data_IF_299540525983
#
_entry.id   IF_299540525983
#
_cell.length_a   1.000
_cell.length_b   1.000
_cell.length_c   1.000
_cell.angle_alpha   90.00
_cell.angle_beta   90.00
_cell.angle_gamma   90.00
#
_symmetry.space_group_name_H-M   'P 1'
#
loop_
_entity.id
_entity.type
_entity.pdbx_description
1 polymer ?
#
# COMPACT_ATOMS: atom_id res chain seq x y z
N UNK A 1 20.61 83.31 -39.52
CA UNK A 1 19.84 83.09 -38.65
C UNK A 1 18.93 81.89 -38.81
N UNK A 2 18.46 81.15 -38.04
CA UNK A 2 17.46 80.16 -38.30
C UNK A 2 17.44 79.41 -39.26
N UNK A 3 17.77 78.27 -40.08
CA UNK A 3 17.14 76.95 -40.36
C UNK A 3 17.69 75.63 -40.64
N UNK A 4 18.56 75.94 -40.06
CA UNK A 4 19.58 74.14 -39.98
C UNK A 4 19.59 73.47 -38.50
N UNK A 5 19.60 74.44 -37.59
CA UNK A 5 18.85 73.23 -35.99
C UNK A 5 17.64 72.73 -36.27
N UNK A 6 16.17 73.24 -36.66
CA UNK A 6 14.93 72.54 -37.20
C UNK A 6 14.94 71.23 -37.65
N UNK A 7 15.58 71.08 -38.00
CA UNK A 7 15.65 69.26 -39.35
C UNK A 7 16.38 68.56 -38.34
N UNK A 8 17.38 68.52 -37.31
CA UNK A 8 17.48 67.82 -36.61
C UNK A 8 16.74 67.49 -35.34
N UNK A 9 15.99 68.17 -34.98
CA UNK A 9 15.25 67.92 -33.87
C UNK A 9 13.90 66.89 -34.31
N UNK A 10 13.89 66.99 -35.48
CA UNK A 10 12.86 66.11 -36.30
C UNK A 10 12.74 64.87 -36.25
N UNK A 11 13.52 64.31 -36.80
CA UNK A 11 14.46 62.79 -36.99
C UNK A 11 14.44 62.49 -35.52
N UNK A 12 15.07 63.20 -34.69
CA UNK A 12 14.67 62.63 -33.12
C UNK A 12 12.90 62.47 -32.77
N UNK A 13 12.76 63.32 -33.13
CA UNK A 13 11.67 62.71 -32.43
C UNK A 13 10.51 61.90 -33.18
N UNK A 14 11.38 61.16 -34.81
CA UNK A 14 10.46 60.43 -35.37
C UNK A 14 11.12 58.68 -34.89
N UNK A 15 12.27 58.99 -34.36
CA UNK A 15 12.78 57.80 -33.92
C UNK A 15 12.51 57.12 -32.34
N UNK A 16 12.16 58.31 -32.02
CA UNK A 16 11.79 58.01 -30.34
C UNK A 16 10.18 57.88 -30.47
N UNK A 17 8.98 57.71 -31.37
CA UNK A 17 7.90 57.51 -31.49
C UNK A 17 7.96 55.93 -32.06
N UNK A 18 8.82 54.96 -32.33
CA UNK A 18 8.65 54.00 -32.59
C UNK A 18 8.70 52.96 -31.49
N UNK A 19 8.93 52.99 -30.15
CA UNK A 19 8.84 52.61 -28.84
C UNK A 19 8.40 52.67 -27.80
N UNK A 20 7.09 53.34 -28.02
CA UNK A 20 6.16 53.93 -27.22
C UNK A 20 5.18 52.51 -26.84
N UNK A 21 5.09 51.43 -25.98
CA UNK A 21 3.98 50.88 -25.78
C UNK A 21 4.03 49.67 -25.76
N UNK A 22 5.25 49.03 -25.08
CA UNK A 22 5.01 47.11 -24.45
C UNK A 22 5.72 47.16 -23.11
N UNK A 23 5.61 48.21 -22.65
CA UNK A 23 5.45 47.94 -21.12
C UNK A 23 4.62 48.30 -20.03
N UNK A 24 3.57 47.53 -20.13
CA UNK A 24 2.62 47.60 -19.70
C UNK A 24 1.75 46.70 -18.91
N UNK A 25 1.65 45.21 -19.74
CA UNK A 25 0.67 44.70 -19.82
C UNK A 25 1.16 42.79 -19.09
N UNK A 26 2.56 42.91 -19.39
CA UNK A 26 3.26 41.28 -19.10
C UNK A 26 3.26 40.67 -17.72
N UNK A 27 2.98 41.43 -16.37
CA UNK A 27 2.65 41.29 -15.19
C UNK A 27 1.58 39.98 -15.05
N UNK A 28 0.89 40.56 -15.36
CA UNK A 28 -0.64 39.59 -15.55
C UNK A 28 -0.85 38.55 -16.33
N UNK A 29 0.02 37.95 -17.83
CA UNK A 29 0.18 37.07 -18.05
C UNK A 29 1.19 36.26 -17.68
N UNK A 30 2.23 36.37 -16.87
CA UNK A 30 2.84 35.93 -16.10
C UNK A 30 2.09 35.08 -14.79
N UNK A 31 1.33 35.90 -14.20
CA UNK A 31 0.28 35.49 -12.98
C UNK A 31 -0.34 34.49 -13.76
N UNK A 32 -1.00 34.38 -14.81
CA UNK A 32 -2.02 33.62 -15.51
C UNK A 32 -1.09 32.02 -15.70
N UNK A 33 -0.22 32.31 -16.21
CA UNK A 33 0.29 30.41 -16.61
C UNK A 33 0.99 30.47 -15.03
N UNK A 34 1.62 30.87 -14.00
CA UNK A 34 2.34 30.47 -12.71
C UNK A 34 0.60 29.79 -12.34
N UNK A 35 -0.67 30.08 -12.39
CA UNK A 35 -1.52 29.74 -11.63
C UNK A 35 -2.27 28.80 -12.17
N UNK A 36 -1.89 28.52 -13.22
CA UNK A 36 -2.29 27.21 -13.68
C UNK A 36 -1.03 25.90 -14.09
N UNK A 37 0.19 26.54 -13.29
CA UNK A 37 1.36 25.51 -13.39
C UNK A 37 1.42 25.05 -11.66
N UNK A 38 0.72 26.10 -10.31
CA UNK A 38 0.03 26.00 -9.66
C UNK A 38 -0.83 25.04 -9.37
N UNK A 39 -2.00 25.16 -10.17
CA UNK A 39 -3.36 24.19 -10.24
C UNK A 39 -2.70 22.89 -10.19
N UNK A 40 -2.15 22.66 -11.28
CA UNK A 40 -1.50 21.54 -12.47
C UNK A 40 -0.62 20.69 -11.09
N UNK A 41 0.00 21.36 -10.41
CA UNK A 41 1.18 20.72 -9.13
C UNK A 41 -0.11 20.50 -7.87
N UNK A 42 -0.74 21.36 -7.78
CA UNK A 42 -1.81 20.92 -6.12
C UNK A 42 -2.60 19.69 -6.96
N UNK A 43 -3.10 18.97 -7.81
CA UNK A 43 -3.55 18.10 -8.13
C UNK A 43 -2.50 16.57 -7.94
N UNK A 44 -0.87 17.07 -8.37
CA UNK A 44 -0.30 16.33 -8.42
C UNK A 44 -0.17 15.79 -7.11
N UNK A 45 -0.13 16.50 -6.34
CA UNK A 45 0.06 16.66 -4.52
C UNK A 45 -0.73 16.11 -4.06
N UNK A 46 -1.95 16.15 -4.25
CA UNK A 46 -3.39 15.39 -3.67
C UNK A 46 -3.22 13.85 -4.27
N UNK A 47 -2.63 13.60 -5.56
CA UNK A 47 -3.03 12.23 -5.82
C UNK A 47 -1.56 11.74 -4.99
N UNK A 48 -0.36 12.22 -4.87
CA UNK A 48 0.48 11.59 -3.98
C UNK A 48 0.45 11.64 -2.92
N UNK A 49 -0.62 12.25 -2.39
CA UNK A 49 -0.69 12.31 -0.52
C UNK A 49 -1.62 10.95 -0.70
N UNK A 50 -2.78 10.34 -1.44
CA UNK A 50 -3.64 9.33 -1.63
C UNK A 50 -2.66 8.18 -1.45
N UNK A 51 -2.11 8.17 -2.54
CA UNK A 51 -1.20 6.84 -3.05
C UNK A 51 -0.07 6.70 -1.30
N UNK A 52 0.88 7.73 -1.04
CA UNK A 52 1.40 7.45 0.12
C UNK A 52 0.54 7.16 1.07
N UNK A 53 -0.29 7.03 2.06
CA UNK A 53 -1.36 6.68 2.61
C UNK A 53 -1.86 5.69 2.25
N UNK A 54 -1.86 5.30 1.53
CA UNK A 54 -2.09 3.51 0.71
C UNK A 54 -1.19 2.77 0.85
N UNK A 55 -0.01 3.01 0.39
CA UNK A 55 1.49 2.34 0.33
C UNK A 55 1.76 2.20 2.05
N UNK A 56 1.83 3.11 2.86
CA UNK A 56 1.83 3.35 4.40
C UNK A 56 1.00 2.48 5.20
N UNK A 57 -0.63 2.24 4.32
CA UNK A 57 -1.20 0.71 5.61
C UNK A 57 -0.84 -0.23 4.63
N UNK A 58 -0.49 -0.50 3.51
CA UNK A 58 0.12 -1.80 2.78
C UNK A 58 1.55 -2.06 3.62
N UNK A 59 1.98 -1.43 3.98
CA UNK A 59 3.59 -1.50 4.47
C UNK A 59 3.35 -1.85 5.97
N UNK A 60 2.66 -1.22 6.23
CA UNK A 60 2.24 -1.58 7.92
C UNK A 60 1.64 -3.28 7.78
N UNK A 61 0.68 -3.69 6.82
CA UNK A 61 0.37 -4.84 6.92
C UNK A 61 1.19 -5.83 6.60
N UNK A 62 2.36 -5.54 5.67
CA UNK A 62 2.93 -6.40 5.15
C UNK A 62 4.25 -6.65 6.28
N UNK A 63 4.30 -5.80 7.16
CA UNK A 63 5.50 -6.01 8.53
C UNK A 63 4.62 -7.14 9.23
N UNK A 64 3.63 -6.72 9.42
CA UNK A 64 2.92 -7.93 10.09
C UNK A 64 2.60 -8.99 9.58
N UNK A 65 2.13 -9.41 8.77
CA UNK A 65 2.31 -10.76 7.83
C UNK A 65 3.06 -11.00 8.24
N UNK A 66 4.18 -10.37 7.59
CA UNK A 66 5.64 -11.68 8.02
C UNK A 66 6.01 -11.33 9.39
N UNK A 67 6.03 -10.88 10.25
CA UNK A 67 6.30 -10.94 11.65
C UNK A 67 5.15 -12.24 12.12
N UNK A 68 4.31 -12.33 11.48
CA UNK A 68 3.07 -13.61 12.68
C UNK A 68 3.64 -14.58 11.56
N UNK A 69 3.69 -15.01 10.15
CA UNK A 69 4.11 -15.90 10.00
C UNK A 69 5.53 -16.33 10.51
N UNK A 70 6.40 -15.59 10.56
CA UNK A 70 7.71 -15.97 11.49
C UNK A 70 7.29 -16.29 12.75
N UNK A 71 6.58 -16.17 13.58
CA UNK A 71 6.37 -16.49 14.89
C UNK A 71 5.78 -17.54 14.72
N UNK A 72 4.93 -17.92 14.18
CA UNK A 72 3.74 -19.53 13.70
C UNK A 72 5.21 -20.19 13.21
N UNK A 73 5.79 -20.21 12.58
CA UNK A 73 7.13 -21.04 11.63
C UNK A 73 8.15 -21.48 13.05
N UNK A 74 8.28 -20.46 14.27
CA UNK A 74 8.99 -20.54 15.14
C UNK A 74 8.69 -21.45 16.66
N UNK A 75 7.09 -21.35 16.59
CA UNK A 75 6.11 -22.16 17.35
C UNK A 75 6.58 -23.73 17.24
N UNK A 76 6.99 -24.07 15.86
CA UNK A 76 7.00 -25.72 15.82
C UNK A 76 8.32 -26.57 16.27
N UNK A 77 8.99 -25.05 16.70
CA UNK A 77 10.73 -25.95 17.81
C UNK A 77 10.16 -24.89 19.10
N UNK A 78 9.12 -24.57 19.66
CA UNK A 78 9.23 -23.59 20.70
C UNK A 78 8.62 -24.91 21.81
N UNK A 79 7.12 -25.53 21.05
CA UNK A 79 5.86 -26.38 21.05
C UNK A 79 6.57 -27.71 20.96
N UNK A 80 8.02 -28.54 21.36
CA UNK A 80 7.87 -29.93 21.32
C UNK A 80 7.60 -30.54 19.94
N UNK A 81 7.55 -29.86 18.95
CA UNK A 81 6.92 -30.47 17.42
C UNK A 81 5.73 -30.42 17.28
N UNK A 82 4.76 -29.70 18.07
CA UNK A 82 3.53 -30.13 17.92
C UNK A 82 3.45 -28.61 16.78
N UNK A 83 2.72 -29.08 15.61
CA UNK A 83 2.71 -28.35 14.35
C UNK A 83 0.85 -28.22 13.70
N UNK A 84 0.42 -28.48 15.19
CA UNK A 84 -0.93 -28.31 14.91
C UNK A 84 -1.16 -26.66 15.53
N UNK A 85 -1.93 -25.99 14.53
CA UNK A 85 -2.54 -24.72 15.41
C UNK A 85 -3.91 -24.87 15.49
N UNK A 86 -4.20 -24.15 16.92
CA UNK A 86 -5.64 -24.29 17.24
C UNK A 86 -6.25 -22.95 17.24
N UNK A 87 -7.34 -23.14 17.17
CA UNK A 87 -8.56 -21.76 16.78
C UNK A 87 -8.15 -20.69 17.77
N UNK A 88 -7.85 -21.26 19.42
CA UNK A 88 -7.20 -20.30 20.60
C UNK A 88 -6.13 -19.43 19.71
N UNK A 89 -4.75 -19.91 19.41
CA UNK A 89 -3.72 -19.31 18.88
C UNK A 89 -4.09 -18.51 17.85
N UNK A 90 -4.76 -18.63 17.05
CA UNK A 90 -5.27 -18.18 15.58
C UNK A 90 -5.95 -16.92 16.35
N UNK A 91 -7.37 -16.68 17.13
CA UNK A 91 -7.81 -15.68 17.84
C UNK A 91 -6.71 -15.04 18.64
N UNK A 92 -6.04 -15.99 19.16
CA UNK A 92 -4.90 -14.72 19.77
C UNK A 92 -3.83 -14.05 18.72
N UNK A 93 -3.89 -14.61 17.87
CA UNK A 93 -2.95 -13.92 16.88
C UNK A 93 -3.82 -12.49 15.98
N UNK A 94 -4.78 -12.75 15.93
CA UNK A 94 -5.82 -11.62 15.66
C UNK A 94 -5.81 -10.25 16.36
N UNK A 95 -5.82 -10.73 17.88
CA UNK A 95 -5.99 -9.95 18.94
C UNK A 95 -4.28 -9.07 18.72
N UNK A 96 -3.15 -9.83 19.08
CA UNK A 96 -1.89 -9.38 18.16
C UNK A 96 -1.75 -8.27 17.18
N UNK A 97 -2.39 -8.37 15.87
CA UNK A 97 -2.66 -7.10 15.04
C UNK A 97 -3.43 -6.46 15.37
N UNK A 98 -4.75 -6.93 15.88
CA UNK A 98 -5.64 -5.54 15.99
C UNK A 98 -5.34 -4.61 17.11
N UNK A 99 -3.89 -5.28 18.33
CA UNK A 99 -3.67 -4.24 18.67
C UNK A 99 -2.27 -3.37 18.18
N UNK A 100 -1.51 -4.24 17.35
CA UNK A 100 -0.78 -3.13 16.82
C UNK A 100 -0.97 -2.45 15.88
N UNK A 101 -2.42 -2.79 15.12
CA UNK A 101 -2.77 -1.67 14.10
C UNK A 101 -3.46 -0.32 14.80
N UNK A 102 -4.04 -0.68 15.99
CA UNK A 102 -4.56 0.22 16.79
C UNK A 102 -2.93 1.54 17.22
N UNK A 103 -2.56 0.65 17.49
CA UNK A 103 -1.52 2.02 17.93
C UNK A 103 -0.71 2.17 16.36
N UNK A 104 -0.72 1.85 15.82
CA UNK A 104 0.00 2.43 14.52
C UNK A 104 -0.72 2.96 13.29
N UNK A 105 -2.30 3.04 13.41
CA UNK A 105 -3.08 3.46 12.34
C UNK A 105 -4.02 4.13 13.17
N UNK A 106 -4.29 5.79 12.69
CA UNK A 106 -4.98 6.92 13.18
C UNK A 106 -6.37 6.22 13.45
N UNK A 107 -7.08 5.79 12.42
CA UNK A 107 -8.31 5.25 12.21
C UNK A 107 -8.88 4.10 12.09
N UNK A 108 -7.88 3.38 12.98
CA UNK A 108 -8.50 1.76 12.86
C UNK A 108 -9.72 1.59 13.88
N UNK A 109 -11.02 0.44 12.45
CA UNK A 109 -11.66 0.01 13.10
C UNK A 109 -12.01 -1.27 12.96
N UNK A 110 -11.84 -2.18 14.02
CA UNK A 110 -11.97 -3.79 14.26
C UNK A 110 -12.91 -4.03 12.74
N UNK A 111 -13.84 -3.88 12.24
CA UNK A 111 -15.03 -3.90 11.51
C UNK A 111 -14.66 -4.13 9.86
N UNK A 112 -13.25 -3.44 9.71
CA UNK A 112 -12.45 -3.21 8.55
C UNK A 112 -11.41 -4.11 8.31
N UNK A 113 -10.89 -5.12 8.86
CA UNK A 113 -9.71 -6.04 8.90
C UNK A 113 -11.01 -7.28 9.42
N UNK A 114 -9.86 -8.11 8.41
CA UNK A 114 -9.56 -9.56 7.80
C UNK A 114 -8.39 -10.48 7.98
N UNK A 115 -8.25 -11.52 8.53
CA UNK A 115 -7.07 -12.35 8.57
C UNK A 115 -7.56 -13.75 8.25
N UNK A 116 -6.76 -14.35 7.23
CA UNK A 116 -6.32 -15.54 7.00
C UNK A 116 -5.19 -16.25 6.70
N UNK A 117 -5.25 -17.24 7.64
CA UNK A 117 -4.30 -17.98 7.81
C UNK A 117 -4.39 -19.50 7.68
N UNK A 118 -3.53 -19.87 6.64
CA UNK A 118 -3.54 -21.49 6.29
C UNK A 118 -2.56 -21.48 6.41
N UNK A 119 -2.22 -23.21 6.74
CA UNK A 119 -1.59 -24.23 6.92
C UNK A 119 -1.38 -25.29 5.97
N UNK A 120 -0.34 -25.89 5.38
CA UNK A 120 -0.53 -27.06 4.37
C UNK A 120 0.52 -28.11 4.88
N UNK A 121 0.21 -28.95 5.38
CA UNK A 121 0.80 -29.64 6.21
C UNK A 121 1.43 -31.19 5.10
N UNK A 122 2.35 -32.50 5.44
CA UNK A 122 2.71 -33.07 4.54
C UNK A 122 2.33 -34.57 5.70
N UNK A 123 2.03 -35.69 5.31
CA UNK A 123 2.22 -36.86 5.31
C UNK A 123 3.86 -37.46 5.17
N UNK A 124 4.27 -38.72 5.88
CA UNK A 124 5.65 -38.95 5.86
C UNK A 124 5.72 -39.68 4.40
N UNK A 125 4.89 -40.04 3.34
CA UNK A 125 4.61 -39.93 2.15
C UNK A 125 5.05 -38.74 1.13
N UNK A 126 5.17 -37.74 1.99
CA UNK A 126 5.28 -36.70 1.04
C UNK A 126 4.15 -35.96 0.30
N UNK A 127 3.23 -37.01 0.78
CA UNK A 127 1.30 -36.50 0.17
C UNK A 127 1.07 -35.31 1.28
N UNK A 128 0.26 -34.33 0.38
CA UNK A 128 -0.77 -33.29 1.10
C UNK A 128 -1.76 -34.06 2.27
N UNK A 129 -2.12 -33.68 3.91
CA UNK A 129 -2.94 -33.42 4.56
C UNK A 129 -3.87 -32.82 3.82
N UNK A 130 -5.12 -33.18 4.23
CA UNK A 130 -5.99 -32.07 3.78
C UNK A 130 -6.38 -31.16 4.07
N UNK A 131 -6.43 -30.02 3.68
CA UNK A 131 -7.14 -28.82 4.64
C UNK A 131 -8.48 -28.62 4.67
N UNK A 132 -8.62 -29.02 6.04
CA UNK A 132 -9.84 -28.37 6.62
C UNK A 132 -9.93 -27.35 7.39
N UNK A 133 -11.20 -26.96 7.26
CA UNK A 133 -11.64 -25.27 8.03
C UNK A 133 -11.64 -25.44 9.17
N UNK A 134 -10.94 -24.43 10.26
CA UNK A 134 -10.70 -24.22 11.76
C UNK A 134 -9.70 -25.86 12.27
N UNK A 135 -9.19 -26.14 11.32
CA UNK A 135 -8.36 -26.86 11.51
C UNK A 135 -6.48 -26.33 11.04
N UNK A 136 -6.81 -26.18 8.93
CA UNK A 136 -5.48 -25.76 8.56
C UNK A 136 -5.75 -24.52 8.01
N UNK A 137 -7.10 -24.15 8.03
CA UNK A 137 -7.59 -22.80 7.34
C UNK A 137 -8.10 -21.92 8.74
N UNK A 138 -8.09 -20.68 8.79
CA UNK A 138 -8.37 -20.23 9.84
C UNK A 138 -8.94 -18.52 9.35
N UNK A 139 -9.86 -18.52 8.52
CA UNK A 139 -10.96 -16.90 8.56
C UNK A 139 -11.21 -16.67 9.62
N UNK A 140 -10.87 -15.41 9.75
CA UNK A 140 -11.14 -14.32 10.96
C UNK A 140 -10.87 -13.25 10.91
N UNK A 141 -11.33 -12.27 11.75
CA UNK A 141 -11.90 -10.83 12.01
C UNK A 141 -13.60 -10.51 11.13
N UNK A 142 -13.87 -9.13 11.15
CA UNK A 142 -14.98 -9.20 10.51
C UNK A 142 -15.42 -8.84 9.19
N UNK A 143 -14.06 -8.82 8.44
CA UNK A 143 -13.73 -8.33 7.31
C UNK A 143 -13.42 -9.99 6.28
N UNK A 144 -14.13 -10.66 5.19
CA UNK A 144 -14.15 -11.13 4.76
C UNK A 144 -12.76 -11.24 3.63
N UNK A 145 -11.79 -11.88 4.18
CA UNK A 145 -10.41 -11.69 3.38
C UNK A 145 -10.05 -13.15 2.64
N UNK A 146 -9.78 -13.15 1.29
CA UNK A 146 -9.63 -13.85 0.43
C UNK A 146 -8.12 -14.28 0.04
N UNK A 147 -7.06 -14.62 -0.42
CA UNK A 147 -6.12 -15.58 -1.18
C UNK A 147 -5.99 -15.25 -2.31
N UNK A 148 -4.92 -14.34 -3.11
CA UNK A 148 -5.23 -14.07 -4.65
C UNK A 148 -4.72 -15.77 -4.37
N UNK A 149 -3.97 -16.61 -4.40
CA UNK A 149 -3.58 -18.22 -4.84
C UNK A 149 -3.66 -18.91 -3.33
N UNK A 150 -4.25 -19.43 -3.69
CA UNK A 150 -4.65 -20.37 -2.22
C UNK A 150 -2.99 -20.97 -1.73
N UNK A 151 -3.24 -21.68 -0.93
CA UNK A 151 -2.13 -22.20 -0.37
C UNK A 151 -1.83 -23.99 -1.32
N UNK A 152 -3.01 -24.38 -1.33
CA UNK A 152 -3.04 -25.48 -2.24
C UNK A 152 -2.30 -25.28 -3.93
N UNK A 153 -2.12 -24.76 -3.91
CA UNK A 153 -1.26 -24.04 -5.45
C UNK A 153 0.40 -23.76 -5.07
N UNK A 154 0.45 -23.61 -3.88
CA UNK A 154 1.93 -22.91 -3.68
C UNK A 154 2.80 -24.05 -2.92
N UNK A 155 2.36 -25.60 -3.10
CA UNK A 155 2.87 -26.64 -1.93
C UNK A 155 4.29 -27.24 -3.22
N UNK A 156 4.33 -26.94 -4.10
CA UNK A 156 5.72 -27.06 -4.24
C UNK A 156 7.03 -26.19 -3.97
N UNK A 157 6.22 -25.09 -3.53
CA UNK A 157 7.29 -24.10 -2.75
C UNK A 157 7.88 -24.83 -1.50
N UNK A 158 7.25 -25.63 -0.91
CA UNK A 158 7.75 -26.47 0.23
C UNK A 158 9.31 -26.84 0.31
N UNK A 159 10.26 -26.84 0.87
CA UNK A 159 11.44 -27.42 0.72
C UNK A 159 11.84 -28.82 1.02
N UNK A 160 12.00 -29.74 0.59
CA UNK A 160 12.53 -31.05 1.38
C UNK A 160 13.61 -30.89 2.12
N UNK A 161 14.00 -31.38 3.60
CA UNK A 161 15.11 -31.67 4.26
C UNK A 161 16.30 -33.06 3.95
N UNK A 162 17.11 -32.81 4.54
CA UNK A 162 18.25 -33.58 4.85
C UNK A 162 17.72 -34.80 4.97
N UNK A 163 17.07 -35.27 5.61
CA UNK A 163 16.38 -36.39 6.03
C UNK A 163 14.74 -36.96 5.24
N UNK A 164 14.64 -36.22 4.03
CA UNK A 164 14.04 -36.58 3.04
C UNK A 164 12.37 -36.30 3.62
N UNK A 165 12.17 -35.29 4.43
CA UNK A 165 10.65 -35.05 5.00
C UNK A 165 10.40 -33.48 4.20
N UNK A 166 8.71 -33.45 3.99
CA UNK A 166 8.62 -31.71 3.23
C UNK A 166 7.90 -31.24 4.70
N UNK A 167 8.52 -29.84 4.31
CA UNK A 167 8.48 -28.83 5.18
C UNK A 167 7.05 -28.17 5.11
N UNK A 168 6.06 -28.01 6.47
CA UNK A 168 4.77 -27.73 6.10
C UNK A 168 5.07 -26.12 5.70
N UNK A 169 4.03 -25.58 5.28
CA UNK A 169 3.95 -24.18 4.99
C UNK A 169 2.94 -23.52 5.86
N UNK A 170 3.15 -22.80 5.79
CA UNK A 170 2.63 -21.42 6.38
C UNK A 170 2.22 -20.32 5.63
N UNK A 171 0.66 -19.87 5.44
CA UNK A 171 0.69 -18.60 4.53
C UNK A 171 -0.27 -17.67 5.72
N UNK A 172 0.26 -15.81 5.91
CA UNK A 172 -0.79 -15.70 6.41
C UNK A 172 -1.13 -14.39 5.34
N UNK A 173 -2.10 -13.84 5.31
CA UNK A 173 -2.71 -12.68 4.55
C UNK A 173 -3.90 -11.72 5.63
N UNK A 174 -3.58 -10.68 5.50
CA UNK A 174 -4.07 -9.06 5.71
C UNK A 174 -4.36 -8.68 4.95
N UNK A 175 -6.08 -8.42 5.20
CA UNK A 175 -6.41 -7.52 4.28
C UNK A 175 -7.28 -6.42 5.28
N UNK A 176 -7.04 -5.08 5.13
CA UNK A 176 -7.85 -4.10 5.71
C UNK A 176 -8.41 -2.80 4.60
N UNK A 177 -9.64 -2.52 5.03
CA UNK A 177 -10.67 -1.74 4.57
C UNK A 177 -10.24 -0.01 4.64
N UNK A 178 -9.71 0.37 3.26
CA UNK A 178 -9.21 2.09 3.63
C UNK A 178 -10.44 2.95 3.07
N UNK A 179 -10.18 3.82 3.73
CA UNK A 179 -10.99 5.36 3.19
C UNK A 179 -10.53 5.64 2.06
N UNK A 180 -11.17 5.69 0.76
CA UNK A 180 -10.39 6.30 -0.55
C UNK A 180 -10.59 7.67 -0.89
N UNK A 181 -9.64 8.47 -0.15
CA UNK A 181 -9.53 10.23 0.02
C UNK A 181 -9.92 10.53 -1.16
N UNK A 182 -9.15 9.99 -2.81
CA UNK A 182 -9.51 10.22 -3.99
C UNK A 182 -10.90 9.81 -4.54
N UNK A 183 -11.26 8.59 -3.96
CA UNK A 183 -12.60 7.97 -3.87
C UNK A 183 -13.94 8.85 -3.98
N UNK A 184 -13.47 9.45 -2.34
CA UNK A 184 -14.77 10.13 -1.86
C UNK A 184 -14.93 11.72 -2.51
N UNK A 185 -13.81 11.87 -3.29
CA UNK A 185 -14.29 13.44 -4.05
C UNK A 185 -14.51 13.06 -5.30
N UNK A 186 -14.03 11.92 -5.97
CA UNK A 186 -14.16 11.64 -7.61
C UNK A 186 -15.87 10.48 -7.50
N UNK A 187 -16.60 10.22 -6.36
CA UNK A 187 -17.81 9.32 -6.49
C UNK A 187 -16.60 7.70 -6.45
N UNK A 188 -15.91 7.51 -6.48
CA UNK A 188 -14.94 6.16 -6.51
C UNK A 188 -15.09 5.16 -4.73
N UNK A 189 -15.56 4.13 -5.27
CA UNK A 189 -15.63 2.91 -4.51
C UNK A 189 -14.30 2.64 -3.44
N UNK A 190 -14.47 2.37 -2.40
CA UNK A 190 -13.63 1.98 -1.13
C UNK A 190 -12.57 0.76 -1.22
N UNK A 191 -11.61 1.27 -1.48
CA UNK A 191 -10.41 0.12 -1.98
C UNK A 191 -9.77 -0.52 -0.53
N UNK A 192 -9.63 -2.32 -0.68
CA UNK A 192 -9.07 -2.82 0.18
C UNK A 192 -7.44 -2.86 -0.11
N UNK A 193 -6.85 -2.94 0.88
CA UNK A 193 -5.59 -3.21 1.06
C UNK A 193 -5.16 -4.31 1.38
N UNK A 194 -4.03 -5.38 0.70
CA UNK A 194 -3.69 -6.59 1.02
C UNK A 194 -2.32 -6.96 1.10
N UNK A 195 -1.68 -7.22 2.09
CA UNK A 195 -0.61 -8.72 2.51
C UNK A 195 -0.86 -9.82 2.41
N UNK A 196 0.12 -10.43 1.79
CA UNK A 196 -0.19 -11.77 2.32
C UNK A 196 1.60 -12.07 2.55
N UNK A 197 2.21 -12.70 3.29
CA UNK A 197 3.36 -13.73 3.75
C UNK A 197 3.35 -15.11 3.59
N UNK A 198 4.59 -15.97 2.99
CA UNK A 198 4.46 -17.57 3.27
C UNK A 198 6.02 -17.95 3.99
N UNK A 199 5.64 -18.65 4.43
CA UNK A 199 7.34 -19.24 5.01
C UNK A 199 6.61 -20.67 5.66
N UNK A 200 7.94 -21.68 5.87
CA UNK A 200 8.01 -22.83 6.15
C UNK A 200 8.52 -23.07 7.13
N UNK A 201 8.01 -24.04 7.84
CA UNK A 201 7.89 -24.42 9.12
C UNK A 201 10.34 -24.99 9.34
N UNK A 202 10.52 -25.21 10.29
CA UNK A 202 11.96 -25.97 10.22
C UNK A 202 11.73 -26.83 10.78
#
# INVERSE_FOLDING_TARGET
MTNSANNFSRERKKIRKSTVGLTGNQKGVFFIELCFVLLMLSVIIFLTIDIVVKQSVKGKLDRLSYSLVSVLRERSQLFDGDETMTYDEATKSLALIQNSLRSTLATYEDSRLGLLIEQQRFDANKNEISQNINEHIFAMGSYPCSNTTPLSELIDLSPVTQFDNKLTLYQVTLCYETENLFGRLFGGELVFVRSTALSFGR
#
